data_IF_418773561776
#
_entry.id   IF_418773561776
#
_cell.length_a   1.000
_cell.length_b   1.000
_cell.length_c   1.000
_cell.angle_alpha   90.00
_cell.angle_beta   90.00
_cell.angle_gamma   90.00
#
_symmetry.space_group_name_H-M   'P 1'
#
loop_
_entity.id
_entity.type
_entity.pdbx_description
1 polymer ?
#
# COMPACT_ATOMS: atom_id res chain seq x y z
N UNK A 1 -12.99 8.96 -6.96
CA UNK A 1 -11.74 10.47 -6.63
C UNK A 1 -10.61 9.76 -6.16
N UNK A 2 -9.61 9.81 -7.23
CA UNK A 2 -8.20 9.20 -6.64
C UNK A 2 -7.63 9.42 -4.97
N UNK A 3 -7.81 8.92 -3.78
CA UNK A 3 -7.21 9.55 -2.63
C UNK A 3 -5.20 9.76 -2.86
N UNK A 4 -5.44 11.20 -3.36
CA UNK A 4 -4.45 11.06 -3.08
C UNK A 4 -3.26 11.84 -1.57
N UNK A 5 -2.65 11.71 -1.23
CA UNK A 5 -2.01 11.72 -0.01
C UNK A 5 -1.36 13.15 -0.26
N UNK A 6 -1.33 14.19 0.07
CA UNK A 6 -0.27 15.38 -0.27
C UNK A 6 0.83 14.97 0.56
N UNK A 7 0.94 14.19 1.64
CA UNK A 7 2.09 13.34 2.42
C UNK A 7 2.53 12.59 1.88
N UNK A 8 2.01 11.69 0.73
CA UNK A 8 2.55 10.22 0.12
C UNK A 8 3.25 10.87 -1.43
N UNK A 9 3.53 12.10 -1.95
CA UNK A 9 3.58 12.39 -3.77
C UNK A 9 3.95 10.91 -4.15
N UNK A 10 3.30 10.20 -5.35
CA UNK A 10 3.89 9.70 -5.75
C UNK A 10 3.05 7.88 -5.40
N UNK A 11 2.63 7.98 -4.19
CA UNK A 11 1.34 6.26 -3.61
C UNK A 11 0.39 6.59 -4.48
N UNK A 12 -0.11 5.80 -4.67
CA UNK A 12 -1.51 5.28 -5.00
C UNK A 12 -1.61 4.00 -4.40
N UNK A 13 -2.79 3.98 -3.65
CA UNK A 13 -3.87 3.24 -3.08
C UNK A 13 -5.34 3.05 -3.77
N UNK A 14 -5.54 1.54 -3.76
CA UNK A 14 -6.35 1.04 -4.46
C UNK A 14 -6.97 -0.23 -3.32
N UNK A 15 -8.39 0.14 -2.85
CA UNK A 15 -8.93 -0.81 -1.75
C UNK A 15 -9.77 -1.37 -3.02
N UNK A 16 -9.72 -2.90 -2.71
CA UNK A 16 -10.85 -3.40 -3.72
C UNK A 16 -11.30 -4.67 -2.28
N UNK A 17 -12.39 -5.05 -2.67
CA UNK A 17 -12.92 -6.39 -1.94
C UNK A 17 -12.87 -7.67 -2.61
N UNK A 18 -11.94 -8.28 -1.66
CA UNK A 18 -11.62 -9.74 -2.46
C UNK A 18 -12.44 -10.84 -2.02
N UNK A 19 -13.18 -10.50 -0.64
CA UNK A 19 -14.22 -11.59 -0.12
C UNK A 19 -15.35 -11.11 0.62
N UNK A 20 -16.55 -11.80 0.83
CA UNK A 20 -17.81 -10.90 1.46
C UNK A 20 -17.41 -10.10 2.95
N UNK A 21 -17.50 -9.12 2.74
CA UNK A 21 -16.94 -8.22 3.84
C UNK A 21 -15.34 -7.92 3.82
N UNK A 22 -14.64 -8.61 3.13
CA UNK A 22 -13.52 -8.60 3.04
C UNK A 22 -12.62 -7.60 2.15
N UNK A 23 -12.04 -6.69 2.80
CA UNK A 23 -11.17 -5.43 1.61
C UNK A 23 -9.53 -5.77 1.81
N UNK A 24 -9.13 -5.52 0.48
CA UNK A 24 -7.56 -5.73 0.24
C UNK A 24 -7.14 -4.26 0.25
N UNK A 25 -6.55 -3.34 1.08
CA UNK A 25 -5.81 -2.08 0.06
C UNK A 25 -4.49 -2.04 -0.32
N UNK A 26 -3.76 -2.18 -1.32
CA UNK A 26 -2.50 -2.06 -2.15
C UNK A 26 -2.05 -0.69 -2.27
N UNK A 27 -1.21 -0.37 -1.59
CA UNK A 27 -0.75 0.97 -1.90
C UNK A 27 0.87 0.56 -2.88
N UNK A 28 1.10 1.28 -3.58
CA UNK A 28 2.70 1.08 -4.85
C UNK A 28 2.83 2.60 -4.46
N UNK A 29 4.51 2.80 -4.43
CA UNK A 29 4.49 4.26 -4.77
C UNK A 29 5.39 4.25 -6.40
N UNK A 30 6.36 5.14 -6.80
CA UNK A 30 6.95 5.32 -8.02
C UNK A 30 8.13 4.79 -8.09
N UNK A 31 9.31 4.58 -7.31
CA UNK A 31 10.27 3.50 -7.17
C UNK A 31 10.10 1.83 -6.91
N UNK A 32 9.12 1.80 -7.10
CA UNK A 32 8.57 0.21 -6.69
C UNK A 32 8.11 -0.42 -5.24
N UNK A 33 8.26 0.64 -4.35
CA UNK A 33 7.63 0.08 -3.08
C UNK A 33 6.11 -0.40 -2.82
N UNK A 34 5.66 -1.06 -2.42
CA UNK A 34 4.27 -1.60 -2.01
C UNK A 34 4.34 -1.85 -0.71
N UNK A 35 2.80 -1.62 -0.40
CA UNK A 35 2.31 -2.01 1.10
C UNK A 35 1.20 -2.81 0.90
N UNK A 36 0.89 -3.61 1.17
CA UNK A 36 -0.49 -4.16 1.50
C UNK A 36 -1.37 -4.42 2.82
N UNK A 37 -2.59 -4.44 2.88
CA UNK A 37 -3.38 -4.58 3.92
C UNK A 37 -4.68 -5.38 4.08
N UNK A 38 -5.26 -6.36 4.14
CA UNK A 38 -6.50 -7.28 4.23
C UNK A 38 -7.19 -7.20 5.22
N UNK A 39 -8.29 -7.08 5.49
CA UNK A 39 -9.52 -7.01 6.91
C UNK A 39 -10.96 -6.24 6.30
N UNK A 40 -11.61 -6.05 7.64
CA UNK A 40 -13.01 -6.24 7.05
C UNK A 40 -13.39 -4.55 7.25
N UNK A 41 -12.84 -3.57 7.56
CA UNK A 41 -13.04 -2.38 7.75
C UNK A 41 -11.91 -1.72 6.89
N UNK A 42 -12.42 -1.27 6.16
CA UNK A 42 -11.66 -0.33 4.62
C UNK A 42 -10.66 0.87 4.97
N UNK A 43 -11.51 1.42 5.82
CA UNK A 43 -10.43 2.61 6.40
C UNK A 43 -9.80 2.28 7.35
N UNK A 44 -9.87 1.41 8.37
CA UNK A 44 -8.56 0.92 9.11
C UNK A 44 -7.37 0.41 8.34
N UNK A 45 -8.07 -0.26 7.53
CA UNK A 45 -7.01 -0.40 5.85
C UNK A 45 -6.30 0.33 5.15
N UNK A 46 -6.86 1.43 4.85
CA UNK A 46 -6.04 2.55 4.06
C UNK A 46 -5.46 3.18 4.99
N UNK A 47 -5.78 3.27 6.12
CA UNK A 47 -4.67 3.98 7.36
C UNK A 47 -3.47 3.20 7.66
N UNK A 48 -3.67 2.00 7.97
CA UNK A 48 -2.42 0.67 7.99
C UNK A 48 -1.77 1.11 6.87
N UNK A 49 -2.10 1.58 5.42
CA UNK A 49 -1.41 1.24 4.14
C UNK A 49 -0.49 2.46 4.32
N UNK A 50 -1.37 3.51 4.67
CA UNK A 50 -0.51 5.20 5.16
C UNK A 50 0.37 4.96 5.92
N UNK A 51 0.21 4.78 7.15
CA UNK A 51 1.41 4.57 8.38
C UNK A 51 2.68 3.87 7.78
N UNK A 52 2.27 2.60 6.90
CA UNK A 52 3.49 1.83 6.22
C UNK A 52 4.19 2.94 5.11
N UNK A 53 3.40 3.45 4.71
CA UNK A 53 4.11 4.23 3.58
C UNK A 53 4.74 5.46 4.07
N UNK A 54 4.51 5.96 4.59
CA UNK A 54 5.03 6.72 5.69
C UNK A 54 6.21 6.49 6.24
N UNK A 55 5.99 5.48 7.09
CA UNK A 55 7.28 4.93 7.84
C UNK A 55 8.34 4.07 6.60
N UNK A 56 8.10 4.06 5.52
CA UNK A 56 9.07 3.21 4.06
C UNK A 56 9.89 4.84 3.61
N UNK A 57 9.01 5.91 3.52
CA UNK A 57 9.52 7.28 3.47
C UNK A 57 10.03 7.89 3.93
N UNK A 58 9.98 7.82 5.35
CA UNK A 58 11.19 8.27 6.51
C UNK A 58 12.39 7.57 6.62
N UNK A 59 12.50 6.40 5.95
CA UNK A 59 13.61 5.52 5.50
C UNK A 59 13.86 4.55 6.91
N UNK A 60 12.92 4.14 7.64
CA UNK A 60 12.71 2.89 8.68
C UNK A 60 12.80 1.84 7.77
N UNK A 61 13.79 1.75 7.24
CA UNK A 61 13.93 -0.16 6.24
C UNK A 61 13.97 -0.97 6.93
N UNK A 62 13.66 -1.47 7.42
CA UNK A 62 13.95 -3.28 7.24
C UNK A 62 13.46 -3.90 6.42
N UNK A 63 14.69 -3.93 5.68
CA UNK A 63 14.51 -4.69 4.30
C UNK A 63 14.02 -6.03 4.71
N UNK A 64 12.82 -6.55 3.67
CA UNK A 64 12.87 -7.59 2.90
C UNK A 64 11.28 -7.95 2.27
N UNK A 65 11.37 -7.72 0.76
CA UNK A 65 11.08 -8.87 -0.19
C UNK A 65 11.03 -8.53 -1.18
N UNK A 66 11.45 -9.47 -2.17
CA UNK A 66 11.73 -9.78 -3.05
C UNK A 66 10.93 -9.98 -4.16
N UNK A 67 10.53 -9.33 -5.39
CA UNK A 67 9.81 -10.26 -6.85
C UNK A 67 9.89 -9.58 -7.33
N UNK A 68 11.19 -9.45 -8.35
CA UNK A 68 11.22 -8.79 -9.51
C UNK A 68 11.31 -10.29 -10.60
N UNK A 69 9.94 -10.49 -10.70
CA UNK A 69 9.41 -11.59 -11.93
C UNK A 69 9.92 -11.03 -12.95
N UNK A 70 10.92 -11.04 -13.87
CA UNK A 70 11.46 -10.47 -14.61
C UNK A 70 11.26 -11.58 -15.79
N UNK A 71 9.63 -11.30 -16.68
CA UNK A 71 9.29 -12.05 -17.79
C UNK A 71 10.45 -12.12 -18.96
N UNK A 72 11.31 -12.61 -19.72
CA UNK A 72 10.84 -13.11 -21.29
C UNK A 72 9.89 -14.58 -21.13
#
# INVERSE_FOLDING_TARGET
MPHTFPELPGWSFDAKEVSAGVYRVFGRDLPGRNVEATGLDPDALIEKCRRAALEIMAGVTKSSDSTGGKKP
#
